data_IF_496814773548
#
_entry.id   IF_496814773548
#
_cell.length_a   1.000
_cell.length_b   1.000
_cell.length_c   1.000
_cell.angle_alpha   90.00
_cell.angle_beta   90.00
_cell.angle_gamma   90.00
#
_symmetry.space_group_name_H-M   'P 1'
#
loop_
_entity.id
_entity.type
_entity.pdbx_description
1 polymer ?
#
# COMPACT_ATOMS: atom_id res chain seq x y z
N UNK A 1 -24.63 -4.58 -42.32
CA UNK A 1 -23.57 -5.36 -41.57
C UNK A 1 -23.08 -4.46 -40.07
N UNK A 2 -23.48 -3.88 -39.31
CA UNK A 2 -22.99 -2.76 -38.34
C UNK A 2 -21.95 -4.06 -37.31
N UNK A 3 -20.64 -3.34 -37.76
CA UNK A 3 -19.44 -4.00 -36.83
C UNK A 3 -19.57 -3.69 -35.84
N UNK A 4 -19.45 -4.86 -34.85
CA UNK A 4 -19.01 -4.80 -33.13
C UNK A 4 -18.40 -4.62 -33.02
N UNK A 5 -18.14 -3.07 -33.00
CA UNK A 5 -16.72 -2.37 -31.74
C UNK A 5 -16.52 -2.45 -30.38
N UNK A 6 -16.29 -3.63 -29.70
CA UNK A 6 -16.04 -3.80 -28.44
C UNK A 6 -15.28 -2.94 -28.10
N UNK A 7 -15.06 -2.17 -27.18
CA UNK A 7 -14.15 -1.07 -27.12
C UNK A 7 -12.77 -1.94 -26.34
N UNK A 8 -11.80 -1.73 -27.62
CA UNK A 8 -10.18 -2.31 -27.25
C UNK A 8 -9.81 -2.10 -25.85
N UNK A 9 -10.02 -2.59 -24.43
CA UNK A 9 -9.38 -2.56 -23.17
C UNK A 9 -8.12 -2.12 -23.28
N UNK A 10 -7.38 -1.35 -23.33
CA UNK A 10 -6.06 -1.22 -23.30
C UNK A 10 -5.11 -1.11 -22.06
N UNK A 11 -4.17 -1.52 -22.20
CA UNK A 11 -3.67 -2.49 -20.67
C UNK A 11 -2.92 -0.73 -20.07
N UNK A 12 -4.00 -0.45 -19.31
CA UNK A 12 -3.54 0.50 -18.58
C UNK A 12 -2.05 0.86 -18.15
N UNK A 13 -1.68 2.24 -17.83
CA UNK A 13 -0.03 1.92 -17.26
C UNK A 13 0.34 1.15 -15.98
N UNK A 14 1.48 0.17 -16.83
CA UNK A 14 1.68 -0.62 -15.56
C UNK A 14 2.55 0.08 -14.64
N UNK A 15 2.51 -0.67 -13.49
CA UNK A 15 2.94 0.44 -11.89
C UNK A 15 4.05 -0.29 -12.13
N UNK A 16 5.28 0.74 -11.59
CA UNK A 16 6.41 0.62 -11.11
C UNK A 16 6.19 -0.26 -10.01
N UNK A 17 7.14 -1.24 -9.90
CA UNK A 17 7.32 -1.88 -8.59
C UNK A 17 8.74 -1.83 -7.87
N UNK A 18 9.26 -0.61 -9.01
CA UNK A 18 10.78 -0.77 -8.34
C UNK A 18 11.04 0.42 -7.54
N UNK A 19 10.15 1.75 -7.73
CA UNK A 19 10.17 3.15 -6.56
C UNK A 19 8.69 2.63 -5.86
N UNK A 20 9.20 3.17 -4.13
CA UNK A 20 8.18 2.97 -3.76
C UNK A 20 7.02 4.29 -3.66
N UNK A 21 5.84 3.73 -3.24
CA UNK A 21 4.73 4.45 -3.03
C UNK A 21 4.53 4.93 -1.63
N UNK A 22 3.42 5.83 -1.80
CA UNK A 22 2.85 5.90 -0.29
C UNK A 22 1.95 5.64 -0.04
N UNK A 23 0.82 5.13 -0.96
CA UNK A 23 -0.48 4.64 -0.62
C UNK A 23 -0.35 3.14 -0.69
N UNK A 24 1.02 2.42 -0.94
CA UNK A 24 1.17 0.68 -0.62
C UNK A 24 1.70 0.97 0.52
N UNK A 25 2.75 1.92 1.18
CA UNK A 25 3.64 2.03 2.21
C UNK A 25 2.55 2.22 3.31
N UNK A 26 1.35 2.84 3.46
CA UNK A 26 0.14 2.79 4.13
C UNK A 26 -0.51 1.56 4.08
N UNK A 27 -0.80 0.57 3.12
CA UNK A 27 -1.02 -0.35 2.77
C UNK A 27 -0.31 -1.65 4.00
N UNK A 28 0.59 -1.54 3.69
CA UNK A 28 1.84 -2.70 4.54
C UNK A 28 1.76 -1.88 6.10
N UNK A 29 1.55 -1.06 6.22
CA UNK A 29 1.54 -0.50 8.39
C UNK A 29 -0.04 -1.32 8.63
N UNK A 30 -0.53 -1.35 8.00
CA UNK A 30 -2.38 -2.07 8.00
C UNK A 30 -2.22 -3.00 8.13
N UNK A 31 -0.99 -3.85 7.85
CA UNK A 31 -0.93 -5.37 7.22
C UNK A 31 -1.60 -5.83 6.22
N UNK A 32 -2.04 -5.06 4.95
CA UNK A 32 -2.48 -4.77 3.92
C UNK A 32 -0.85 -5.97 2.93
N UNK A 33 -1.87 -6.37 1.98
CA UNK A 33 -0.96 -7.33 1.14
C UNK A 33 -0.34 -6.78 -0.32
N UNK A 34 -1.58 -5.84 -0.86
CA UNK A 34 -0.91 -4.68 -2.12
C UNK A 34 0.41 -3.60 -1.51
N UNK A 35 1.35 -4.52 -1.46
CA UNK A 35 2.90 -3.64 -1.19
C UNK A 35 3.82 -4.21 -1.65
N UNK A 36 5.31 -3.82 -2.49
CA UNK A 36 5.55 -4.60 -3.26
C UNK A 36 7.39 -4.59 -1.93
N UNK A 37 8.13 -5.07 -1.86
CA UNK A 37 9.29 -5.17 -1.49
C UNK A 37 9.64 -3.91 -0.99
N UNK A 38 10.28 -2.81 -1.93
CA UNK A 38 10.47 -1.31 -2.09
C UNK A 38 9.60 -0.70 -1.37
N UNK A 39 8.36 -1.01 -0.84
CA UNK A 39 7.52 -0.33 -0.25
C UNK A 39 7.57 -0.91 1.35
N UNK A 40 7.88 -1.94 1.63
CA UNK A 40 7.86 -2.50 3.38
C UNK A 40 9.00 -1.58 3.65
N UNK A 41 10.71 -2.24 2.67
CA UNK A 41 11.32 -1.24 3.22
C UNK A 41 11.31 0.03 3.70
N UNK A 42 10.85 0.47 2.35
CA UNK A 42 10.92 1.81 2.44
C UNK A 42 9.72 2.24 4.19
N UNK A 43 8.51 1.43 4.28
CA UNK A 43 8.00 1.37 5.35
C UNK A 43 8.38 1.15 6.50
N UNK A 44 9.42 -0.04 7.05
CA UNK A 44 10.23 -0.28 7.83
C UNK A 44 11.38 1.38 8.25
N UNK A 45 11.70 1.71 7.23
CA UNK A 45 12.89 2.92 7.92
C UNK A 45 11.95 4.56 8.10
N UNK A 46 11.11 4.47 7.34
CA UNK A 46 10.38 5.38 7.77
C UNK A 46 9.76 5.98 9.05
N UNK A 47 9.51 4.68 10.55
CA UNK A 47 9.70 5.48 11.81
C UNK A 47 11.12 6.18 12.66
N UNK A 48 12.04 5.68 11.77
CA UNK A 48 13.39 6.66 12.07
C UNK A 48 13.28 8.10 11.92
N UNK A 49 12.43 8.36 10.84
CA UNK A 49 12.81 10.00 10.63
C UNK A 49 11.19 10.91 11.44
N UNK A 50 10.20 9.66 11.08
CA UNK A 50 9.08 10.13 12.06
C UNK A 50 8.51 9.08 13.28
N UNK A 51 9.24 9.19 14.48
CA UNK A 51 8.17 8.08 14.95
C UNK A 51 6.97 8.47 14.97
N UNK A 52 6.32 7.12 15.15
CA UNK A 52 4.39 7.25 15.29
C UNK A 52 3.89 7.01 14.03
N UNK A 53 4.68 7.14 13.07
CA UNK A 53 3.77 6.87 11.43
C UNK A 53 2.72 6.45 11.27
N UNK A 54 3.67 4.90 12.04
CA UNK A 54 3.10 3.59 11.71
C UNK A 54 1.97 3.40 12.71
N UNK A 55 1.60 4.03 13.42
CA UNK A 55 0.76 4.11 14.63
C UNK A 55 -0.47 5.02 14.40
N UNK A 56 -0.10 6.44 13.45
CA UNK A 56 -0.78 6.88 13.01
C UNK A 56 -1.63 6.23 11.94
N UNK A 57 -1.09 5.86 11.42
CA UNK A 57 -1.80 4.57 10.24
C UNK A 57 -2.55 3.73 10.64
N UNK A 58 -2.47 2.92 11.33
CA UNK A 58 -2.72 2.25 11.94
C UNK A 58 -4.70 2.68 12.90
N UNK A 59 -4.54 3.89 13.89
CA UNK A 59 -5.26 4.65 13.93
C UNK A 59 -6.25 4.96 13.02
N UNK A 60 -6.14 5.25 12.00
CA UNK A 60 -6.71 5.67 10.62
C UNK A 60 -7.84 4.29 10.40
N UNK A 61 -7.93 3.26 10.38
CA UNK A 61 -9.26 2.73 10.60
C UNK A 61 -9.35 2.19 11.98
N UNK A 62 -10.65 2.62 11.71
CA UNK A 62 -11.78 1.62 12.78
C UNK A 62 -11.31 0.36 13.16
N UNK A 63 -11.32 0.25 14.44
CA UNK A 63 -10.57 -1.04 15.31
C UNK A 63 -11.33 -2.49 14.70
N UNK A 64 -11.69 -2.90 13.49
CA UNK A 64 -12.18 -3.84 12.64
C UNK A 64 -10.81 -4.98 13.54
N UNK A 65 -11.05 -5.96 14.10
CA UNK A 65 -10.01 -6.88 14.32
C UNK A 65 -9.00 -7.23 13.31
N UNK A 66 -8.06 -7.00 13.43
CA UNK A 66 -6.50 -7.61 12.81
C UNK A 66 -6.11 -6.52 12.20
N UNK A 67 -6.22 -5.15 11.73
CA UNK A 67 -5.53 -4.57 10.31
C UNK A 67 -4.35 -3.79 11.65
N UNK A 68 -3.79 -4.24 12.00
CA UNK A 68 -2.13 -3.46 12.67
C UNK A 68 -1.31 -4.53 12.85
N UNK A 69 -0.54 -4.81 11.47
CA UNK A 69 0.64 -6.34 11.72
C UNK A 69 1.86 -5.56 12.11
N UNK A 70 2.36 -4.09 11.62
CA UNK A 70 3.64 -3.86 11.74
C UNK A 70 3.80 -2.85 12.31
N UNK A 71 2.88 -2.10 12.94
CA UNK A 71 3.43 -0.88 14.00
C UNK A 71 2.94 -1.50 15.47
N UNK A 72 3.21 -3.15 15.96
CA UNK A 72 3.54 -3.18 16.83
C UNK A 72 4.57 -4.15 17.05
N UNK A 73 5.64 -3.99 16.70
CA UNK A 73 7.28 -4.24 16.51
C UNK A 73 7.71 -3.21 17.70
N UNK A 74 7.75 -3.62 18.85
CA UNK A 74 8.27 -2.87 20.01
C UNK A 74 9.60 -2.48 19.67
#
# INVERSE_FOLDING_TARGET
MTADASPQQDPGPRIDTSVPHAARIWNYWLGGKDSYPVDREAGDEHPTIFPGIAELACASFPAVDGYCGVARKS
#
